data_IF_280461681506
#
_entry.id   IF_280461681506
#
_cell.length_a   1.000
_cell.length_b   1.000
_cell.length_c   1.000
_cell.angle_alpha   90.00
_cell.angle_beta   90.00
_cell.angle_gamma   90.00
#
_symmetry.space_group_name_H-M   'P 1'
#
loop_
_entity.id
_entity.type
_entity.pdbx_description
1 polymer ?
#
# COMPACT_ATOMS: atom_id res chain seq x y z
N UNK A 1 16.79 -6.00 -27.23
CA UNK A 1 18.08 -6.23 -26.43
C UNK A 1 17.35 -7.20 -25.35
N UNK A 2 17.78 -8.05 -24.98
CA UNK A 2 17.81 -9.43 -24.40
C UNK A 2 17.69 -9.14 -22.67
N UNK A 3 18.92 -7.74 -22.02
CA UNK A 3 19.06 -7.82 -20.94
C UNK A 3 19.81 -8.51 -19.93
N UNK A 4 20.66 -9.58 -20.73
CA UNK A 4 21.44 -10.47 -20.34
C UNK A 4 22.48 -9.48 -19.24
N UNK A 5 22.93 -8.73 -19.65
CA UNK A 5 23.89 -7.90 -19.31
C UNK A 5 23.55 -6.73 -18.10
N UNK A 6 22.63 -6.87 -17.83
CA UNK A 6 21.83 -5.95 -17.09
C UNK A 6 21.95 -6.94 -15.52
N UNK A 7 23.05 -6.06 -14.98
CA UNK A 7 23.28 -6.06 -12.96
C UNK A 7 21.77 -6.31 -12.46
N UNK A 8 21.72 -7.22 -11.88
CA UNK A 8 20.28 -7.19 -11.06
C UNK A 8 20.30 -7.02 -9.60
N UNK A 9 19.47 -6.56 -8.77
CA UNK A 9 19.47 -5.97 -7.43
C UNK A 9 19.38 -7.59 -7.11
N UNK A 10 19.34 -8.07 -5.83
CA UNK A 10 18.98 -9.40 -4.99
C UNK A 10 17.44 -9.79 -5.29
N UNK A 11 16.78 -8.81 -4.84
CA UNK A 11 15.19 -9.28 -4.53
C UNK A 11 14.56 -9.82 -6.49
N UNK A 12 15.14 -9.32 -7.75
CA UNK A 12 15.25 -9.44 -8.43
C UNK A 12 15.20 -10.71 -8.62
N UNK A 13 16.78 -10.87 -8.39
CA UNK A 13 17.17 -12.43 -8.04
C UNK A 13 16.41 -13.40 -7.91
N UNK A 14 16.14 -13.49 -6.20
CA UNK A 14 15.14 -14.13 -5.62
C UNK A 14 13.66 -14.49 -6.01
N UNK A 15 13.51 -13.58 -7.01
CA UNK A 15 12.05 -13.67 -7.40
C UNK A 15 11.90 -14.86 -8.19
N UNK A 16 13.13 -14.87 -9.20
CA UNK A 16 13.43 -15.90 -10.57
C UNK A 16 12.39 -17.06 -10.32
N UNK A 17 11.38 -17.38 -10.67
CA UNK A 17 10.51 -18.34 -10.77
C UNK A 17 9.12 -18.63 -9.78
N UNK A 18 9.41 -17.41 -8.82
CA UNK A 18 8.27 -17.41 -7.75
C UNK A 18 7.63 -16.04 -7.85
N UNK A 19 8.12 -14.75 -8.10
CA UNK A 19 7.81 -13.34 -8.76
C UNK A 19 7.45 -12.66 -7.22
N UNK A 20 6.98 -11.37 -7.63
CA UNK A 20 7.11 -10.37 -6.63
C UNK A 20 5.56 -9.66 -6.76
N UNK A 21 5.15 -9.52 -6.00
CA UNK A 21 5.35 -9.57 -4.42
C UNK A 21 5.17 -11.45 -3.79
N UNK A 22 4.88 -12.11 -4.80
CA UNK A 22 4.97 -13.29 -3.82
C UNK A 22 6.22 -14.18 -3.13
N UNK A 23 7.56 -13.33 -3.36
CA UNK A 23 8.67 -13.96 -2.12
C UNK A 23 8.13 -13.17 -0.92
N UNK A 24 7.46 -12.42 -0.82
CA UNK A 24 7.06 -11.90 0.49
C UNK A 24 5.94 -12.50 1.12
N UNK A 25 5.30 -13.61 0.54
CA UNK A 25 4.13 -14.14 1.18
C UNK A 25 4.57 -15.29 2.46
N UNK A 26 3.74 -14.45 3.71
CA UNK A 26 4.04 -15.34 4.97
C UNK A 26 5.33 -14.65 5.71
N UNK A 27 5.95 -13.02 5.49
CA UNK A 27 6.89 -12.30 5.80
C UNK A 27 6.45 -11.51 6.88
N UNK A 28 5.20 -11.10 6.09
CA UNK A 28 4.64 -9.85 7.05
C UNK A 28 4.32 -10.37 8.74
N UNK A 29 3.90 -9.42 9.59
CA UNK A 29 3.41 -9.64 10.98
C UNK A 29 2.05 -10.18 10.44
N UNK A 30 0.73 -10.90 11.06
CA UNK A 30 -0.63 -10.90 11.14
C UNK A 30 -1.17 -9.70 10.48
N UNK A 31 -1.98 -9.78 9.82
CA UNK A 31 -2.78 -8.48 9.39
C UNK A 31 -3.64 -7.76 10.09
N UNK A 32 -3.27 -6.29 10.25
CA UNK A 32 -4.16 -6.04 11.11
C UNK A 32 -5.42 -5.60 10.97
N UNK A 33 -5.89 -5.40 9.82
CA UNK A 33 -7.21 -5.16 9.61
C UNK A 33 -7.62 -6.28 8.57
N UNK A 34 -9.06 -6.31 8.28
CA UNK A 34 -9.77 -7.11 7.32
C UNK A 34 -10.75 -6.50 6.59
N UNK A 35 -11.19 -7.21 5.38
CA UNK A 35 -12.43 -6.55 4.36
C UNK A 35 -13.59 -6.19 5.21
N UNK A 36 -13.78 -5.42 5.60
CA UNK A 36 -14.65 -4.49 5.80
C UNK A 36 -14.72 -3.32 7.21
N UNK A 37 -13.25 -3.25 7.49
CA UNK A 37 -13.07 -2.62 8.60
C UNK A 37 -12.92 -1.46 7.53
N UNK A 38 -13.30 -0.58 9.06
CA UNK A 38 -13.23 1.39 8.85
C UNK A 38 -11.85 1.81 8.85
N UNK A 39 -10.89 2.48 8.61
CA UNK A 39 -9.85 3.12 8.88
C UNK A 39 -9.36 4.20 8.43
N UNK A 40 -8.63 5.05 8.65
CA UNK A 40 -8.29 6.34 8.59
C UNK A 40 -6.85 6.21 7.65
N UNK A 41 -6.52 7.13 6.68
CA UNK A 41 -5.47 7.28 6.34
C UNK A 41 -4.56 8.02 7.23
N UNK A 42 -3.47 7.46 7.55
CA UNK A 42 -2.54 8.66 8.65
C UNK A 42 -2.15 9.66 8.21
N UNK A 43 -1.64 10.70 8.93
CA UNK A 43 -1.05 11.96 7.87
C UNK A 43 0.48 11.74 8.28
N UNK A 44 1.31 11.09 8.06
CA UNK A 44 2.37 11.17 8.21
C UNK A 44 3.48 12.09 7.82
N UNK A 45 4.88 12.42 7.92
CA UNK A 45 5.83 12.95 7.20
C UNK A 45 6.21 12.27 6.04
N UNK A 46 6.09 12.27 4.98
CA UNK A 46 6.56 11.74 3.46
C UNK A 46 7.80 12.61 2.73
N UNK A 47 8.81 12.74 3.52
CA UNK A 47 10.15 13.25 2.96
C UNK A 47 10.80 12.40 2.09
N UNK A 48 11.16 13.09 0.58
CA UNK A 48 11.77 12.45 -0.19
C UNK A 48 10.81 11.43 -0.87
N UNK A 49 9.97 10.53 -0.15
CA UNK A 49 9.81 9.36 -1.28
C UNK A 49 8.39 9.21 -0.56
N UNK A 50 7.02 8.79 -1.26
CA UNK A 50 5.66 8.03 -0.54
C UNK A 50 5.26 7.65 -1.64
N UNK A 51 4.35 6.71 -1.58
CA UNK A 51 2.82 6.00 -2.46
C UNK A 51 2.11 6.16 -2.00
N UNK A 52 2.04 6.98 -0.65
CA UNK A 52 0.54 7.07 -0.40
C UNK A 52 0.18 8.64 -0.75
N UNK A 53 -1.10 8.62 -1.60
CA UNK A 53 -1.11 10.05 -1.77
C UNK A 53 -1.47 10.85 -1.03
N UNK A 54 -1.39 11.97 -1.28
CA UNK A 54 -1.99 13.29 -0.29
C UNK A 54 -3.69 13.49 -0.07
N UNK A 55 -3.91 13.36 -1.29
CA UNK A 55 -5.35 13.55 -1.47
C UNK A 55 -6.29 12.40 -0.50
N UNK A 56 -5.34 11.35 0.25
CA UNK A 56 -6.11 10.10 1.00
C UNK A 56 -5.86 10.46 2.44
N UNK A 57 -4.55 11.71 2.78
CA UNK A 57 -4.24 11.60 3.98
C UNK A 57 -5.65 12.23 4.69
N UNK A 58 -5.84 11.90 6.20
CA UNK A 58 -6.47 11.88 6.71
C UNK A 58 -7.68 11.62 6.58
N UNK A 59 -8.60 10.98 5.12
CA UNK A 59 -9.37 10.60 5.10
C UNK A 59 -9.73 8.85 5.63
N UNK A 60 -11.43 8.72 5.58
CA UNK A 60 -11.55 7.12 5.86
C UNK A 60 -11.77 7.26 4.96
N UNK A 61 -11.76 5.50 5.10
CA UNK A 61 -12.49 4.45 4.20
C UNK A 61 -12.88 3.22 4.75
N UNK A 62 -13.12 2.51 4.05
CA UNK A 62 -12.94 0.82 4.10
C UNK A 62 -11.99 0.38 3.67
N UNK A 63 -11.33 -1.00 3.98
CA UNK A 63 -10.75 -1.92 3.41
C UNK A 63 -11.63 -2.58 2.44
N UNK A 64 -11.72 -2.46 0.96
CA UNK A 64 -12.01 -3.89 0.12
C UNK A 64 -11.29 -4.93 0.07
N UNK A 65 -10.09 -4.94 0.27
CA UNK A 65 -9.32 -6.41 -0.11
C UNK A 65 -7.87 -5.93 1.14
N UNK A 66 -7.38 -7.08 1.37
CA UNK A 66 -6.30 -7.23 1.79
C UNK A 66 -5.18 -8.40 0.70
N UNK A 67 -4.66 -7.60 0.44
CA UNK A 67 -3.87 -7.90 -1.09
C UNK A 67 -2.62 -8.83 -1.00
N UNK A 68 -1.55 -8.36 -0.76
CA UNK A 68 -0.54 -9.09 -0.36
C UNK A 68 0.59 -8.63 0.76
N UNK A 69 1.69 -9.29 0.83
CA UNK A 69 2.83 -8.65 1.66
C UNK A 69 4.26 -7.96 1.22
N UNK A 70 4.66 -7.11 1.30
CA UNK A 70 5.65 -6.51 0.44
C UNK A 70 6.59 -5.23 1.75
N UNK A 71 7.78 -5.52 1.44
CA UNK A 71 8.41 -4.01 2.16
C UNK A 71 7.43 -2.93 1.49
N UNK A 72 7.43 -1.69 2.60
CA UNK A 72 6.50 -0.60 2.17
C UNK A 72 7.65 -0.03 0.67
N UNK A 73 7.19 1.37 0.01
CA UNK A 73 7.59 1.96 -1.44
C UNK A 73 8.56 2.67 -0.82
N UNK A 74 8.24 3.19 0.71
CA UNK A 74 9.39 4.21 0.96
C UNK A 74 10.38 3.48 1.34
N UNK A 75 10.43 2.25 1.79
CA UNK A 75 11.75 1.22 2.33
C UNK A 75 12.62 0.92 1.01
N UNK A 76 11.55 0.13 0.36
CA UNK A 76 12.10 -0.57 -1.21
C UNK A 76 13.06 0.06 -2.27
N UNK A 77 12.74 1.67 -2.13
CA UNK A 77 13.04 2.59 -3.38
C UNK A 77 14.58 2.79 -2.81
N UNK A 78 14.70 2.70 -1.24
CA UNK A 78 15.86 2.97 -0.69
C UNK A 78 16.86 1.71 -0.48
N UNK A 79 16.67 0.41 -0.69
CA UNK A 79 17.07 -0.97 -1.07
C UNK A 79 17.50 -1.37 0.61
N UNK A 80 16.41 -0.64 1.86
CA UNK A 80 16.89 -1.01 2.71
C UNK A 80 16.95 -2.57 3.18
N UNK A 81 17.91 -3.11 3.37
CA UNK A 81 18.06 -4.37 3.57
C UNK A 81 17.55 -5.12 4.96
N UNK A 82 17.00 -4.67 5.52
CA UNK A 82 16.18 -4.26 7.10
C UNK A 82 15.22 -4.40 7.15
N UNK A 83 14.36 -3.63 6.30
CA UNK A 83 12.62 -3.57 5.60
C UNK A 83 12.10 -4.97 5.85
N UNK A 84 11.43 -5.01 7.15
CA UNK A 84 10.38 -5.78 7.42
C UNK A 84 9.10 -5.52 6.59
N UNK A 85 8.76 -6.86 5.60
CA UNK A 85 7.51 -6.30 5.01
C UNK A 85 6.09 -6.48 5.55
N UNK A 86 5.19 -5.46 5.29
CA UNK A 86 4.16 -5.23 5.96
C UNK A 86 2.93 -5.25 4.66
N UNK A 87 1.22 -5.95 5.27
CA UNK A 87 0.42 -5.94 4.16
C UNK A 87 -0.10 -4.55 3.85
N UNK A 88 -0.42 -5.36 2.34
CA UNK A 88 -1.04 -3.84 1.77
C UNK A 88 -2.75 -4.41 1.51
N UNK A 89 -3.37 -2.71 1.59
CA UNK A 89 -4.69 -3.01 1.68
C UNK A 89 -5.05 -2.67 0.55
N UNK A 90 -6.25 -2.26 -0.11
CA UNK A 90 -7.13 -1.67 -1.19
C UNK A 90 -8.21 -1.24 -0.40
N UNK A 91 -7.94 -0.02 -0.05
CA UNK A 91 -8.52 1.02 0.43
C UNK A 91 -10.18 1.56 -0.28
N UNK A 92 -11.56 1.45 -0.31
CA UNK A 92 -12.09 1.96 -0.69
C UNK A 92 -12.81 3.19 0.10
N UNK A 93 -13.01 4.77 -0.87
CA UNK A 93 -13.37 5.91 -0.04
C UNK A 93 -14.20 6.12 -0.78
N UNK A 94 -15.11 6.88 -0.48
CA UNK A 94 -16.44 7.55 -1.31
C UNK A 94 -15.97 9.08 -2.02
N UNK A 95 -16.15 9.14 -2.93
CA UNK A 95 -15.45 10.53 -3.54
C UNK A 95 -15.83 11.84 -3.16
N UNK A 96 -17.14 12.06 -2.23
CA UNK A 96 -17.40 12.94 -0.85
C UNK A 96 -16.43 13.61 0.25
N UNK A 97 -15.95 11.96 0.56
CA UNK A 97 -14.77 12.14 1.51
C UNK A 97 -12.96 12.75 1.13
N UNK A 98 -13.12 12.61 -0.28
CA UNK A 98 -11.68 13.14 -1.05
C UNK A 98 -11.93 14.78 -1.68
N UNK A 99 -13.08 15.14 -1.75
CA UNK A 99 -13.23 15.97 -2.75
C UNK A 99 -13.89 16.84 -2.33
N UNK A 100 -13.55 17.91 -1.80
CA UNK A 100 -14.37 19.57 -1.39
C UNK A 100 -14.94 19.35 -2.87
N UNK A 101 -16.72 19.97 -2.64
CA UNK A 101 -17.27 20.32 -3.68
C UNK A 101 -18.19 19.19 -4.63
N UNK A 102 -17.28 17.93 -4.39
CA UNK A 102 -18.16 16.98 -4.71
C UNK A 102 -19.79 16.48 -5.45
N UNK A 103 -20.01 17.13 -6.80
CA UNK A 103 -21.25 17.14 -7.40
C UNK A 103 -21.69 15.42 -7.97
N UNK A 104 -21.26 14.74 -7.47
CA UNK A 104 -21.21 13.32 -8.39
C UNK A 104 -22.10 12.61 -8.19
N UNK A 105 -22.77 11.37 -8.05
CA UNK A 105 -23.75 10.48 -7.63
C UNK A 105 -22.67 9.76 -6.37
N UNK A 106 -23.80 9.93 -4.71
CA UNK A 106 -23.27 9.48 -3.54
C UNK A 106 -22.81 8.44 -3.22
N UNK A 107 -22.84 7.74 -4.15
CA UNK A 107 -22.18 5.99 -4.65
C UNK A 107 -20.69 5.88 -5.52
N UNK A 108 -20.52 6.97 -6.00
CA UNK A 108 -19.06 7.05 -6.58
C UNK A 108 -18.42 6.76 -5.35
N UNK A 109 -17.40 5.67 -5.70
CA UNK A 109 -15.99 5.49 -5.13
C UNK A 109 -14.40 5.39 -5.91
N UNK A 110 -13.60 5.91 -5.08
CA UNK A 110 -12.40 5.66 -5.58
C UNK A 110 -11.77 4.65 -4.53
N UNK A 111 -10.60 3.66 -5.01
CA UNK A 111 -9.91 2.64 -4.65
C UNK A 111 -8.31 2.89 -4.96
N UNK A 112 -7.57 2.57 -3.89
CA UNK A 112 -6.56 2.62 -3.89
C UNK A 112 -5.31 1.97 -3.21
N UNK A 113 -4.27 1.49 -3.17
CA UNK A 113 -3.98 0.72 -2.08
C UNK A 113 -3.16 1.49 -1.43
N UNK A 114 -2.57 0.87 0.33
CA UNK A 114 -2.11 1.70 0.77
C UNK A 114 -1.22 0.60 1.84
N UNK A 115 -0.21 0.53 1.92
CA UNK A 115 0.77 -0.13 3.22
C UNK A 115 -0.02 0.02 4.79
N UNK A 116 0.35 -0.55 5.44
CA UNK A 116 -0.69 -1.10 6.97
C UNK A 116 -0.06 0.25 7.72
N UNK A 117 1.38 0.61 7.91
CA UNK A 117 1.99 1.54 8.52
C UNK A 117 0.88 2.55 8.16
N UNK A 118 0.34 2.76 7.13
CA UNK A 118 -0.19 4.26 6.92
C UNK A 118 -2.05 4.38 7.20
N UNK A 119 -1.96 3.24 7.55
CA UNK A 119 -3.71 2.98 8.58
C UNK A 119 -3.76 2.80 10.07
N UNK A 120 -4.45 4.11 10.56
CA UNK A 120 -5.03 3.54 11.48
C UNK A 120 -6.72 3.41 11.91
N UNK A 121 -6.98 2.14 12.57
CA UNK A 121 -8.25 1.90 13.31
C UNK A 121 -9.46 3.40 13.35
N UNK A 122 -10.70 3.23 12.92
CA UNK A 122 -11.78 4.04 12.76
C UNK A 122 -12.67 3.37 14.05
N UNK A 123 -12.88 3.74 15.19
CA UNK A 123 -13.88 3.17 16.45
C UNK A 123 -15.42 3.55 15.95
#
# INVERSE_FOLDING_TARGET
GDGHGVERNRFHIEAVGVGDPRIFAGKADPAKFKVGDRVRVRDLPAMFYTRTPEYARGAEGMIAEVTYESPAPEDETWAREDAKPEWFYIVRFNQSELWDNYTGPKNDTLQTEIPERWLEAVG
#
